data_IF_884009358472
#
_entry.id   IF_884009358472
#
_cell.length_a   1.000
_cell.length_b   1.000
_cell.length_c   1.000
_cell.angle_alpha   90.00
_cell.angle_beta   90.00
_cell.angle_gamma   90.00
#
_symmetry.space_group_name_H-M   'P 1'
#
loop_
_entity.id
_entity.type
_entity.pdbx_description
1 polymer ?
#
# COMPACT_ATOMS: atom_id res chain seq x y z
N UNK A 1 -42.49 14.73 4.89
CA UNK A 1 -41.11 14.30 5.55
C UNK A 1 -40.02 14.04 4.38
N UNK A 2 -38.87 15.01 5.31
CA UNK A 2 -36.90 14.36 4.47
C UNK A 2 -37.44 12.98 5.67
N UNK A 3 -37.21 12.01 4.59
CA UNK A 3 -36.68 10.69 5.21
C UNK A 3 -35.17 10.66 5.91
N UNK A 4 -34.71 10.65 6.95
CA UNK A 4 -33.56 10.88 7.26
C UNK A 4 -32.49 10.14 6.44
N UNK A 5 -31.69 10.86 6.04
CA UNK A 5 -30.60 9.76 5.53
C UNK A 5 -30.40 8.62 6.36
N UNK A 6 -29.95 7.73 5.95
CA UNK A 6 -29.37 6.56 6.97
C UNK A 6 -27.75 6.50 7.32
N UNK A 7 -27.77 6.34 8.16
CA UNK A 7 -26.76 6.69 9.75
C UNK A 7 -25.51 5.25 8.90
N UNK A 8 -24.61 5.85 7.41
CA UNK A 8 -23.66 5.04 7.18
C UNK A 8 -22.66 4.32 8.32
N UNK A 9 -22.30 5.11 8.94
CA UNK A 9 -20.92 4.92 9.98
C UNK A 9 -21.93 3.58 11.03
N UNK A 10 -23.01 3.99 11.50
CA UNK A 10 -23.26 3.43 12.52
C UNK A 10 -23.76 1.15 11.63
N UNK A 11 -24.49 1.73 10.54
CA UNK A 11 -24.49 0.73 9.67
C UNK A 11 -23.58 -0.37 9.50
N UNK A 12 -22.40 0.29 8.93
CA UNK A 12 -21.08 -0.19 9.07
C UNK A 12 -20.74 -0.81 10.39
N UNK A 13 -20.70 -0.02 11.25
CA UNK A 13 -20.23 -0.28 12.54
C UNK A 13 -20.44 -1.69 13.15
N UNK A 14 -21.89 -1.63 13.34
CA UNK A 14 -23.38 -2.65 13.86
C UNK A 14 -22.78 -4.07 13.17
N UNK A 15 -22.64 -3.85 11.73
CA UNK A 15 -22.43 -5.21 11.05
C UNK A 15 -21.00 -5.64 11.36
N UNK A 16 -19.74 -4.59 11.47
CA UNK A 16 -18.73 -5.03 11.95
C UNK A 16 -18.57 -5.68 13.15
N UNK A 17 -18.90 -5.25 14.22
CA UNK A 17 -19.27 -5.44 15.59
C UNK A 17 -19.61 -7.15 15.45
N UNK A 18 -20.49 -7.30 15.14
CA UNK A 18 -21.16 -8.30 15.22
C UNK A 18 -20.73 -9.90 14.05
N UNK A 19 -19.58 -9.20 13.01
CA UNK A 19 -19.12 -10.60 12.12
C UNK A 19 -17.92 -10.09 12.18
N UNK A 20 -17.41 -9.47 13.26
CA UNK A 20 -15.41 -9.53 13.29
C UNK A 20 -15.11 -8.89 14.47
N UNK A 21 -15.74 -9.28 15.56
CA UNK A 21 -15.61 -9.31 17.21
C UNK A 21 -14.05 -10.43 17.17
N UNK A 22 -13.71 -11.36 16.64
CA UNK A 22 -12.97 -11.91 16.83
C UNK A 22 -11.45 -11.33 16.43
N UNK A 23 -11.67 -10.43 15.66
CA UNK A 23 -10.66 -9.73 15.20
C UNK A 23 -10.28 -8.31 16.29
N UNK A 24 -11.31 -7.87 17.09
CA UNK A 24 -10.96 -6.53 18.07
C UNK A 24 -10.45 -7.33 19.31
N UNK A 25 -10.73 -8.47 19.82
CA UNK A 25 -10.49 -9.41 20.37
C UNK A 25 -8.82 -9.88 20.50
N UNK A 26 -8.54 -9.96 19.08
CA UNK A 26 -7.07 -10.69 19.08
C UNK A 26 -6.44 -9.05 18.93
N UNK A 27 -6.72 -7.64 18.35
CA UNK A 27 -6.05 -6.77 18.36
C UNK A 27 -5.72 -6.53 19.96
N UNK A 28 -6.48 -6.37 20.39
CA UNK A 28 -7.00 -5.66 22.00
C UNK A 28 -5.73 -6.63 22.83
N UNK A 29 -6.14 -7.85 22.39
CA UNK A 29 -4.32 -8.73 23.29
C UNK A 29 -3.41 -8.72 22.40
N UNK A 30 -3.28 -8.34 21.63
CA UNK A 30 -1.86 -8.29 20.90
C UNK A 30 -1.51 -7.00 21.20
N UNK A 31 -1.70 -5.88 21.27
CA UNK A 31 -2.00 -4.91 21.95
C UNK A 31 -1.38 -4.62 23.64
N UNK A 32 -2.20 -5.37 23.93
CA UNK A 32 -1.83 -5.58 26.27
C UNK A 32 -0.13 -6.48 25.91
N UNK A 33 0.28 -7.24 25.02
CA UNK A 33 1.28 -8.03 24.74
C UNK A 33 2.58 -7.07 23.94
N UNK A 34 1.73 -6.10 23.09
CA UNK A 34 3.34 -5.55 23.14
C UNK A 34 4.36 -4.60 23.63
N UNK A 35 5.43 -5.11 23.07
CA UNK A 35 6.54 -4.09 24.55
C UNK A 35 6.28 -2.77 24.08
N UNK A 36 6.69 -1.71 24.85
CA UNK A 36 7.44 -0.36 24.53
C UNK A 36 8.72 -0.85 23.48
N UNK A 37 8.40 -0.64 22.36
CA UNK A 37 9.69 -0.22 21.35
C UNK A 37 10.97 0.29 21.81
N UNK A 38 12.15 0.62 20.98
CA UNK A 38 12.98 1.71 21.49
C UNK A 38 12.45 3.06 20.84
N UNK A 39 12.80 4.31 20.77
CA UNK A 39 12.35 5.29 20.48
C UNK A 39 13.00 5.68 19.49
N UNK A 40 11.85 5.20 17.91
CA UNK A 40 11.89 5.45 16.59
C UNK A 40 10.57 6.27 16.10
N UNK A 41 11.31 7.70 15.85
CA UNK A 41 10.16 8.20 15.40
C UNK A 41 10.02 7.84 14.16
N UNK A 42 8.42 7.80 14.29
CA UNK A 42 7.59 6.98 12.77
C UNK A 42 6.98 8.89 12.31
N UNK A 43 7.82 8.95 10.57
CA UNK A 43 7.25 10.05 10.05
C UNK A 43 6.01 9.46 9.30
N UNK A 44 5.11 10.34 9.10
CA UNK A 44 3.56 10.10 7.98
C UNK A 44 3.67 11.90 7.56
N UNK A 45 2.52 11.92 7.23
CA UNK A 45 1.89 13.16 6.24
C UNK A 45 0.72 12.83 6.30
N UNK A 46 -0.02 13.90 6.54
CA UNK A 46 -1.37 13.93 6.14
C UNK A 46 -1.67 15.43 5.06
N UNK A 47 -2.85 15.57 3.68
CA UNK A 47 -3.15 16.55 3.12
C UNK A 47 -4.45 17.14 4.06
N UNK A 48 -4.42 18.76 3.85
CA UNK A 48 -5.34 19.24 4.10
C UNK A 48 -5.43 20.65 3.26
N UNK A 49 -6.38 21.01 2.84
CA UNK A 49 -6.54 22.12 2.25
C UNK A 49 -5.76 21.86 0.69
N UNK A 50 -5.17 20.44 0.36
CA UNK A 50 -4.51 20.51 -1.03
C UNK A 50 -2.97 21.19 -0.55
N UNK A 51 -2.01 20.75 1.21
CA UNK A 51 -1.08 21.03 1.37
C UNK A 51 -0.74 20.25 2.17
N UNK A 52 0.21 19.78 2.37
CA UNK A 52 0.85 18.85 3.01
C UNK A 52 1.35 18.98 4.28
N UNK A 53 1.22 18.22 5.45
CA UNK A 53 1.51 18.40 6.84
C UNK A 53 2.35 16.78 6.98
N UNK A 54 3.46 17.48 7.45
CA UNK A 54 3.83 15.98 8.09
C UNK A 54 3.73 16.09 9.46
N UNK A 55 3.23 14.79 10.04
CA UNK A 55 3.13 14.36 11.52
C UNK A 55 4.11 13.20 11.80
N UNK A 56 4.48 13.58 12.99
CA UNK A 56 5.36 13.17 13.62
C UNK A 56 4.91 12.13 14.46
N UNK A 57 5.32 10.70 14.99
CA UNK A 57 4.52 10.17 16.17
C UNK A 57 5.60 9.02 16.35
N UNK A 58 5.92 9.03 17.93
CA UNK A 58 6.92 8.13 18.96
C UNK A 58 6.37 6.66 18.16
N UNK A 59 7.25 6.10 18.67
CA UNK A 59 7.31 4.60 18.67
C UNK A 59 6.06 3.69 19.52
N UNK A 60 5.61 4.38 20.95
CA UNK A 60 5.15 3.95 21.65
C UNK A 60 3.63 3.31 21.03
N UNK A 61 3.22 3.94 19.60
CA UNK A 61 2.31 3.59 19.16
C UNK A 61 1.98 1.99 18.33
N UNK A 62 1.15 2.01 18.33
CA UNK A 62 0.51 0.53 18.02
C UNK A 62 0.38 0.81 16.36
N UNK A 63 0.74 0.88 15.46
CA UNK A 63 0.44 0.92 14.26
C UNK A 63 0.10 -0.05 13.39
N UNK A 64 -1.43 0.01 12.83
CA UNK A 64 -2.20 -0.85 11.72
C UNK A 64 -2.32 -0.07 10.75
N UNK A 65 -1.71 -0.75 9.57
CA UNK A 65 -1.17 -0.48 8.42
C UNK A 65 -2.54 -0.88 7.24
N UNK A 66 -3.03 -0.10 6.81
CA UNK A 66 -3.76 0.03 5.15
C UNK A 66 -3.04 0.02 4.10
N UNK A 67 -2.93 -0.50 2.64
CA UNK A 67 -2.52 -0.41 1.49
C UNK A 67 -3.17 0.53 0.53
N UNK A 68 -2.92 1.49 0.27
CA UNK A 68 -3.09 2.05 -0.80
C UNK A 68 -1.97 2.52 -1.98
N UNK A 69 -2.09 2.53 -3.48
CA UNK A 69 -1.37 2.37 -4.19
C UNK A 69 -1.14 4.22 -5.58
N UNK A 70 0.11 4.83 -6.18
CA UNK A 70 -0.14 6.04 -6.71
C UNK A 70 -0.76 5.57 -7.92
N UNK A 71 -0.74 4.11 -8.22
CA UNK A 71 -1.12 3.80 -9.63
C UNK A 71 -2.24 4.63 -10.49
N UNK A 72 -3.47 5.34 -9.50
CA UNK A 72 -4.37 6.03 -9.83
C UNK A 72 -4.79 7.20 -9.36
N UNK A 73 -5.16 8.55 -9.64
CA UNK A 73 -5.15 9.84 -8.64
C UNK A 73 -6.27 9.75 -7.87
N UNK A 74 -7.93 8.84 -8.11
CA UNK A 74 -9.02 8.29 -7.63
C UNK A 74 -8.82 7.54 -6.64
N UNK A 75 -9.59 7.13 -5.58
CA UNK A 75 -9.97 6.40 -4.33
C UNK A 75 -10.64 5.19 -4.93
N UNK A 76 -10.19 3.93 -5.12
CA UNK A 76 -10.96 2.83 -5.84
C UNK A 76 -12.27 2.68 -4.57
N UNK A 77 -13.54 1.66 -4.73
CA UNK A 77 -14.08 1.31 -4.37
C UNK A 77 -13.25 0.29 -3.02
N UNK A 78 -12.30 -0.62 -3.20
CA UNK A 78 -11.37 -1.53 -2.52
C UNK A 78 -10.55 -0.93 -1.55
N UNK A 79 -10.43 0.27 -2.16
CA UNK A 79 -9.13 1.57 -1.26
C UNK A 79 -10.06 1.89 -0.39
N UNK A 80 -11.05 2.65 -0.71
CA UNK A 80 -12.09 3.42 0.46
C UNK A 80 -12.82 2.31 1.60
N UNK A 81 -12.77 1.04 1.27
CA UNK A 81 -13.19 -0.06 1.77
C UNK A 81 -11.98 -0.71 2.94
N UNK A 82 -10.83 -0.65 1.80
CA UNK A 82 -9.69 -0.72 3.19
C UNK A 82 -9.41 -0.19 4.65
N UNK A 83 -9.79 1.93 3.73
CA UNK A 83 -9.59 2.44 5.10
C UNK A 83 -10.40 2.56 5.71
N UNK A 84 -11.94 2.21 5.87
CA UNK A 84 -13.16 2.12 6.74
C UNK A 84 -12.68 1.28 7.90
N UNK A 85 -12.07 0.10 7.31
CA UNK A 85 -12.13 -1.01 7.95
C UNK A 85 -10.53 -0.81 8.97
N UNK A 86 -9.93 0.06 8.48
CA UNK A 86 -8.49 0.48 9.52
C UNK A 86 -9.30 1.38 10.39
N UNK A 87 -10.02 2.06 10.15
CA UNK A 87 -10.89 2.84 11.05
C UNK A 87 -11.49 2.36 11.99
N UNK A 88 -12.46 1.15 11.54
CA UNK A 88 -12.99 0.39 12.66
C UNK A 88 -12.12 -0.55 13.47
N UNK A 89 -11.10 -0.88 12.84
CA UNK A 89 -10.20 -1.97 13.55
C UNK A 89 -9.43 -0.76 14.85
N UNK A 90 -8.85 0.15 14.45
CA UNK A 90 -8.45 1.42 15.57
C UNK A 90 -9.25 2.19 16.22
N UNK A 91 -10.51 2.45 16.14
CA UNK A 91 -11.50 2.89 17.13
C UNK A 91 -12.04 1.84 18.00
N UNK A 92 -12.43 0.65 17.67
CA UNK A 92 -12.54 -0.27 18.00
C UNK A 92 -11.60 -0.98 19.17
N UNK A 93 -10.28 -1.48 18.68
CA UNK A 93 -9.16 -1.73 19.45
C UNK A 93 -8.69 -0.38 20.46
N UNK A 94 -9.08 0.46 20.41
CA UNK A 94 -8.69 1.37 21.71
C UNK A 94 -9.57 1.52 22.50
N UNK A 95 -10.92 1.69 21.86
CA UNK A 95 -11.96 1.88 22.86
C UNK A 95 -12.47 0.57 23.89
N UNK A 96 -12.38 -0.71 23.08
CA UNK A 96 -12.18 -2.25 23.91
C UNK A 96 -10.73 -2.22 24.80
N UNK A 97 -9.92 -1.82 24.38
CA UNK A 97 -8.45 -1.56 25.02
C UNK A 97 -8.77 -0.85 26.50
N UNK A 98 -9.56 0.19 26.43
CA UNK A 98 -9.58 0.83 27.41
C UNK A 98 -10.66 0.66 28.38
N UNK A 99 -11.81 0.30 28.00
CA UNK A 99 -13.05 -0.26 28.58
C UNK A 99 -13.27 -1.86 29.18
N UNK A 100 -12.28 -2.42 28.44
CA UNK A 100 -11.78 -4.07 28.77
C UNK A 100 -13.21 -4.59 27.70
N UNK A 101 -12.96 -6.07 27.42
CA UNK A 101 -13.50 -6.63 26.69
C UNK A 101 -14.52 -7.65 27.14
N UNK A 102 -15.84 -6.71 26.55
CA UNK A 102 -17.30 -7.34 27.25
C UNK A 102 -18.37 -7.61 26.05
N UNK A 103 -19.26 -7.67 26.28
CA UNK A 103 -20.44 -8.05 25.18
C UNK A 103 -20.91 -6.74 24.83
N UNK A 104 -20.98 -6.27 23.36
CA UNK A 104 -21.17 -5.21 22.62
C UNK A 104 -22.76 -4.27 23.36
N UNK A 105 -22.64 -3.64 23.56
CA UNK A 105 -24.22 -2.71 24.37
C UNK A 105 -24.46 -1.67 22.87
N UNK A 106 -26.07 -1.12 23.53
CA UNK A 106 -26.29 -0.20 22.47
C UNK A 106 -25.40 1.30 22.75
N UNK A 107 -25.04 1.30 24.23
CA UNK A 107 -24.29 2.44 24.39
C UNK A 107 -22.72 2.58 24.00
N UNK A 108 -22.12 0.91 23.51
CA UNK A 108 -20.90 1.34 23.63
C UNK A 108 -20.77 1.18 21.41
N UNK A 109 -21.91 1.31 21.37
CA UNK A 109 -22.08 1.68 19.71
C UNK A 109 -22.50 3.10 19.47
N UNK A 110 -22.90 3.75 20.61
CA UNK A 110 -23.30 5.04 20.38
C UNK A 110 -21.83 6.28 20.56
N UNK A 111 -21.18 5.73 21.35
CA UNK A 111 -19.88 5.84 21.60
C UNK A 111 -18.90 6.02 20.83
N UNK A 112 -18.81 4.89 19.84
CA UNK A 112 -17.99 4.08 19.12
C UNK A 112 -18.39 5.22 17.99
N UNK A 113 -19.66 5.67 17.14
CA UNK A 113 -20.22 5.75 16.49
C UNK A 113 -19.72 7.70 16.41
N UNK A 114 -19.38 8.19 17.90
CA UNK A 114 -19.39 9.54 18.27
C UNK A 114 -17.68 9.42 17.87
N UNK A 115 -16.96 8.42 18.81
CA UNK A 115 -15.63 8.35 17.95
C UNK A 115 -15.30 8.42 16.93
N UNK A 116 -15.95 7.24 15.60
CA UNK A 116 -15.22 7.28 14.92
C UNK A 116 -15.51 9.08 13.84
N UNK A 117 -16.46 9.81 14.09
CA UNK A 117 -16.53 11.26 13.53
C UNK A 117 -14.95 12.15 13.86
N UNK A 118 -14.52 11.70 14.94
CA UNK A 118 -12.86 12.19 14.48
C UNK A 118 -12.06 11.89 14.66
N UNK A 119 -10.49 12.40 14.28
CA UNK A 119 -9.63 11.80 13.57
C UNK A 119 -8.70 11.08 15.08
N UNK A 120 -8.09 9.91 14.27
CA UNK A 120 -7.56 8.75 14.95
C UNK A 120 -7.05 9.49 16.30
N UNK A 121 -7.31 9.08 17.98
CA UNK A 121 -6.93 9.04 19.01
C UNK A 121 -7.01 7.58 19.91
N UNK A 122 -5.50 7.69 20.58
CA UNK A 122 -5.05 6.52 21.46
C UNK A 122 -3.96 5.72 21.08
N UNK A 123 -3.75 4.60 21.55
CA UNK A 123 -2.45 3.82 21.22
C UNK A 123 -2.11 3.54 19.63
N UNK A 124 -3.24 2.99 19.54
CA UNK A 124 -3.68 2.47 17.98
C UNK A 124 -3.57 3.78 16.88
N UNK A 125 -2.64 4.01 16.08
CA UNK A 125 -2.91 4.42 14.85
C UNK A 125 -2.81 3.61 13.87
N UNK A 126 -3.70 3.82 12.99
CA UNK A 126 -4.19 3.73 11.64
C UNK A 126 -3.20 4.09 10.33
N UNK A 127 -2.77 3.59 9.47
CA UNK A 127 -1.82 4.75 8.64
C UNK A 127 -1.95 3.98 7.31
N UNK A 128 -1.74 5.18 5.97
CA UNK A 128 -1.95 4.43 4.53
C UNK A 128 -0.14 4.38 4.55
N UNK A 129 0.17 3.14 4.05
CA UNK A 129 1.52 2.64 3.28
C UNK A 129 1.14 3.08 1.48
N UNK A 130 1.53 3.68 1.18
CA UNK A 130 1.12 4.47 -0.55
C UNK A 130 2.72 3.55 -1.27
N UNK A 131 2.39 3.02 -2.20
CA UNK A 131 3.40 2.06 -2.66
C UNK A 131 4.08 3.07 -3.81
N UNK A 132 5.03 3.55 -4.15
CA UNK A 132 5.48 4.58 -4.90
C UNK A 132 6.50 4.20 -6.02
N UNK A 133 7.11 3.04 -5.98
CA UNK A 133 7.81 2.24 -6.72
C UNK A 133 6.69 1.07 -7.89
N UNK A 134 5.58 1.69 -8.07
CA UNK A 134 4.87 1.23 -8.82
C UNK A 134 4.48 2.23 -10.34
N UNK A 135 4.04 1.67 -11.40
CA UNK A 135 3.67 2.54 -12.55
C UNK A 135 2.71 3.51 -12.28
N UNK A 136 2.45 4.85 -12.63
CA UNK A 136 1.23 6.00 -12.71
C UNK A 136 -0.02 5.22 -13.26
N UNK A 137 0.10 4.77 -14.21
CA UNK A 137 -1.45 3.69 -14.97
C UNK A 137 -1.41 2.47 -14.46
N UNK A 138 -1.15 1.80 -13.46
CA UNK A 138 -1.22 -0.03 -13.55
C UNK A 138 -2.11 -0.49 -13.86
N UNK A 139 -3.29 0.57 -13.51
CA UNK A 139 -4.48 -0.22 -13.99
C UNK A 139 -5.44 -0.25 -14.93
N UNK A 140 -4.94 0.78 -15.50
CA UNK A 140 -6.08 1.36 -16.67
C UNK A 140 -7.05 1.90 -16.24
N UNK A 141 -6.92 3.36 -14.93
CA UNK A 141 -8.38 3.82 -14.88
C UNK A 141 -7.71 5.23 -14.65
N UNK A 142 -7.18 5.52 -14.94
CA UNK A 142 -6.32 6.86 -15.00
C UNK A 142 -6.38 8.15 -15.36
N UNK A 143 -7.16 9.30 -15.77
CA UNK A 143 -7.45 9.90 -17.13
C UNK A 143 -6.49 10.63 -17.72
N UNK A 144 -5.47 10.29 -17.24
CA UNK A 144 -4.12 10.80 -17.50
C UNK A 144 -2.81 10.10 -18.10
N UNK A 145 -3.82 8.68 -18.22
CA UNK A 145 -3.12 7.37 -19.20
C UNK A 145 -2.48 7.68 -20.43
N UNK A 146 -3.06 8.75 -21.61
CA UNK A 146 -2.24 8.69 -22.83
C UNK A 146 -1.62 9.77 -22.58
N UNK A 147 -1.33 10.76 -22.01
CA UNK A 147 -0.78 11.80 -21.65
C UNK A 147 1.08 10.96 -20.82
N UNK A 148 0.68 9.83 -19.81
CA UNK A 148 1.40 9.62 -19.19
C UNK A 148 2.68 8.56 -20.22
N UNK A 149 1.95 8.29 -21.23
CA UNK A 149 2.60 7.52 -22.53
C UNK A 149 3.04 8.34 -23.29
N UNK A 150 2.47 8.97 -23.91
CA UNK A 150 3.29 10.07 -24.58
C UNK A 150 3.81 11.26 -24.22
N UNK A 151 4.24 11.46 -22.98
CA UNK A 151 5.19 11.86 -22.30
C UNK A 151 6.45 11.19 -22.15
N UNK A 152 6.36 9.84 -22.21
CA UNK A 152 7.53 9.13 -22.02
C UNK A 152 7.91 8.13 -21.01
N UNK A 153 6.74 8.69 -19.73
CA UNK A 153 6.98 8.50 -18.36
C UNK A 153 6.01 6.68 -17.88
N UNK A 154 5.19 6.31 -18.80
CA UNK A 154 4.85 5.23 -18.41
C UNK A 154 5.36 4.01 -17.68
N UNK A 155 6.68 3.80 -17.99
CA UNK A 155 7.65 2.59 -17.42
C UNK A 155 8.61 3.43 -15.95
N UNK A 156 8.24 5.14 -15.81
CA UNK A 156 9.01 5.11 -14.50
C UNK A 156 8.15 4.83 -12.98
N UNK A 157 8.59 5.12 -11.93
CA UNK A 157 7.88 4.74 -10.75
C UNK A 157 7.48 6.34 -10.70
N UNK A 158 5.86 6.07 -9.78
CA UNK A 158 5.09 7.05 -9.71
C UNK A 158 6.40 8.52 -9.05
N UNK A 159 6.67 7.88 -7.99
CA UNK A 159 7.67 8.95 -7.68
C UNK A 159 8.95 9.95 -8.37
N UNK A 160 8.83 9.16 -9.77
CA UNK A 160 10.00 10.40 -10.68
C UNK A 160 8.63 10.49 -11.67
N UNK A 161 7.54 10.44 -12.05
CA UNK A 161 6.59 10.85 -12.81
C UNK A 161 6.13 12.31 -12.03
N UNK A 162 6.40 13.35 -13.47
CA UNK A 162 6.15 14.70 -13.61
C UNK A 162 4.81 15.11 -14.04
N UNK A 163 4.26 16.32 -13.41
CA UNK A 163 3.24 16.79 -14.12
C UNK A 163 3.30 17.23 -14.74
N UNK A 164 4.01 17.99 -15.31
CA UNK A 164 4.69 18.60 -16.68
C UNK A 164 3.94 17.96 -17.87
N UNK A 165 3.27 18.45 -18.63
CA UNK A 165 2.95 17.37 -20.18
C UNK A 165 1.76 16.63 -20.20
N UNK A 166 1.46 16.35 -18.60
CA UNK A 166 0.42 15.38 -18.08
C UNK A 166 -0.97 16.23 -18.54
N UNK A 167 -2.22 15.93 -19.34
CA UNK A 167 -3.28 16.30 -19.64
C UNK A 167 -4.34 15.27 -19.52
N UNK A 168 -5.48 15.24 -19.30
CA UNK A 168 -6.68 14.71 -19.49
C UNK A 168 -6.90 13.94 -20.83
N UNK A 169 -7.26 12.54 -21.05
CA UNK A 169 -7.50 11.93 -21.94
C UNK A 169 -9.21 12.15 -22.12
N UNK A 170 -9.36 13.00 -23.18
CA UNK A 170 -11.12 13.44 -23.10
C UNK A 170 -11.44 11.90 -23.81
N UNK A 171 -10.60 11.57 -24.76
CA UNK A 171 -11.44 10.04 -25.08
C UNK A 171 -11.61 8.85 -24.00
N UNK A 172 -10.92 8.91 -23.66
CA UNK A 172 -11.38 7.75 -22.24
C UNK A 172 -12.17 8.24 -21.36
N UNK A 173 -11.93 9.59 -20.97
CA UNK A 173 -12.64 10.36 -19.99
C UNK A 173 -14.31 10.30 -20.62
N UNK A 174 -14.71 10.31 -21.93
CA UNK A 174 -15.90 9.64 -22.24
C UNK A 174 -16.46 8.76 -22.82
N UNK A 175 -15.60 7.77 -22.69
CA UNK A 175 -15.74 6.61 -22.54
C UNK A 175 -16.18 5.72 -22.06
N UNK A 176 -15.39 6.23 -20.46
CA UNK A 176 -15.93 5.78 -18.68
C UNK A 176 -16.30 6.32 -17.88
N UNK A 177 -16.62 7.62 -17.87
CA UNK A 177 -17.23 8.34 -17.18
C UNK A 177 -18.74 7.71 -16.83
N UNK A 178 -19.01 7.73 -15.48
CA UNK A 178 -20.12 6.92 -14.37
C UNK A 178 -19.69 5.64 -14.29
N UNK A 179 -18.35 4.90 -15.07
CA UNK A 179 -18.26 3.49 -15.30
C UNK A 179 -16.86 3.10 -14.11
N UNK A 180 -15.74 4.05 -14.70
CA UNK A 180 -14.74 3.61 -13.42
C UNK A 180 -14.33 5.27 -12.47
N UNK A 181 -14.89 6.36 -12.69
CA UNK A 181 -14.86 7.75 -12.21
C UNK A 181 -15.84 8.71 -12.74
N UNK A 182 -16.35 9.04 -11.98
CA UNK A 182 -17.12 10.52 -12.10
C UNK A 182 -16.70 11.94 -12.65
N UNK A 183 -17.66 12.55 -13.63
CA UNK A 183 -17.06 14.14 -14.24
C UNK A 183 -16.15 15.17 -12.93
N UNK A 184 -16.53 15.30 -11.90
CA UNK A 184 -16.62 15.71 -10.73
C UNK A 184 -14.96 15.37 -10.48
N UNK A 185 -14.56 14.11 -10.40
CA UNK A 185 -12.96 13.67 -9.72
C UNK A 185 -11.96 13.75 -11.19
N UNK A 186 -12.20 13.80 -12.79
CA UNK A 186 -11.26 14.38 -13.67
C UNK A 186 -11.09 15.94 -13.29
N UNK A 187 -12.53 16.80 -12.93
CA UNK A 187 -12.15 17.82 -12.17
C UNK A 187 -10.83 18.33 -11.30
N UNK A 188 -11.03 17.84 -10.38
CA UNK A 188 -10.34 17.80 -8.99
C UNK A 188 -8.98 17.43 -9.85
N UNK A 189 -8.65 16.25 -10.35
CA UNK A 189 -7.06 15.92 -10.85
C UNK A 189 -6.50 16.89 -11.64
N UNK A 190 -7.71 17.68 -12.43
CA UNK A 190 -6.92 18.65 -13.48
C UNK A 190 -6.47 20.18 -13.05
N UNK A 191 -7.80 20.08 -11.66
CA UNK A 191 -6.76 21.15 -10.55
C UNK A 191 -6.27 21.35 -10.33
N UNK A 192 -5.60 20.05 -9.33
CA UNK A 192 -4.20 19.54 -8.88
C UNK A 192 -3.22 19.91 -9.76
N UNK A 193 -3.24 19.21 -10.69
CA UNK A 193 -2.21 18.86 -11.77
C UNK A 193 -1.23 20.15 -11.97
N UNK A 194 -1.83 21.20 -12.06
CA UNK A 194 -0.98 22.73 -12.40
C UNK A 194 -0.49 23.19 -10.42
N UNK A 195 -1.00 22.64 -9.58
CA UNK A 195 -1.03 23.04 -8.21
C UNK A 195 0.71 22.63 -7.87
N UNK A 196 0.65 21.42 -7.67
CA UNK A 196 1.36 20.08 -7.08
C UNK A 196 3.15 20.13 -7.49
N UNK A 197 4.02 21.55 -7.56
CA UNK A 197 5.17 21.84 -8.06
C UNK A 197 5.70 20.59 -9.27
N UNK A 198 5.06 20.07 -9.49
CA UNK A 198 5.53 19.46 -11.16
C UNK A 198 5.42 17.75 -10.55
N UNK A 199 5.05 17.61 -9.51
CA UNK A 199 5.04 16.00 -8.56
C UNK A 199 4.27 15.21 -8.69
N UNK A 200 3.94 14.44 -9.22
CA UNK A 200 2.48 13.26 -9.49
C UNK A 200 2.28 12.89 -8.44
N UNK A 201 3.03 12.41 -7.24
CA UNK A 201 2.63 11.81 -5.81
C UNK A 201 1.84 12.73 -4.83
N UNK A 202 2.32 14.15 -5.19
CA UNK A 202 1.70 15.20 -4.39
C UNK A 202 0.06 15.96 -5.02
N UNK A 203 0.23 15.62 -6.15
CA UNK A 203 -0.61 15.23 -7.30
C UNK A 203 -1.82 14.61 -6.44
N UNK A 204 -1.24 13.54 -6.52
CA UNK A 204 -2.28 12.27 -6.42
C UNK A 204 -2.80 12.33 -4.50
N UNK A 205 -1.85 12.59 -3.64
CA UNK A 205 -1.96 12.73 -2.64
C UNK A 205 -3.05 13.98 -2.82
N UNK A 206 -3.28 14.85 -3.01
CA UNK A 206 -3.99 16.14 -3.17
C UNK A 206 -5.45 15.87 -3.54
N UNK A 207 -5.29 15.09 -4.50
CA UNK A 207 -6.70 14.48 -4.96
C UNK A 207 -7.28 13.39 -4.06
N UNK A 208 -6.62 12.46 -3.43
CA UNK A 208 -7.56 11.66 -2.81
C UNK A 208 -7.39 12.16 -1.58
N UNK A 209 -6.59 13.04 -0.85
CA UNK A 209 -7.30 13.42 0.60
C UNK A 209 -8.75 14.88 0.57
N UNK A 210 -8.84 15.13 -0.57
CA UNK A 210 -9.93 16.18 -0.80
C UNK A 210 -11.19 14.87 -1.05
N UNK A 211 -10.67 13.89 -1.84
CA UNK A 211 -11.64 12.79 -1.72
C UNK A 211 -11.80 12.21 -0.25
N UNK A 212 -11.02 11.93 0.35
CA UNK A 212 -11.08 11.56 1.55
C UNK A 212 -12.07 12.40 2.55
N UNK A 213 -11.79 13.90 2.60
CA UNK A 213 -12.54 14.93 3.18
C UNK A 213 -14.02 14.58 2.91
N UNK A 214 -14.37 14.65 1.39
CA UNK A 214 -15.91 14.65 0.97
C UNK A 214 -16.69 13.27 1.18
N UNK A 215 -15.96 12.15 1.41
CA UNK A 215 -16.11 10.39 1.65
C UNK A 215 -16.89 10.41 3.42
N UNK A 216 -15.06 11.35 3.98
CA UNK A 216 -15.75 11.34 5.43
C UNK A 216 -17.26 11.93 6.20
N UNK A 217 -17.74 12.93 5.05
CA UNK A 217 -18.80 13.59 5.62
C UNK A 217 -19.95 12.55 5.13
N UNK A 218 -19.85 11.87 4.03
CA UNK A 218 -20.93 11.07 3.27
C UNK A 218 -21.07 9.90 4.38
N UNK A 219 -19.83 8.99 4.76
CA UNK A 219 -19.89 8.20 5.67
C UNK A 219 -20.31 8.41 7.18
N UNK A 220 -19.84 9.47 7.60
CA UNK A 220 -19.96 9.80 8.98
C UNK A 220 -18.89 9.18 9.76
N UNK A 221 -17.63 8.94 9.00
CA UNK A 221 -16.54 8.38 9.86
C UNK A 221 -15.44 9.29 9.28
N UNK A 222 -14.44 9.85 10.05
CA UNK A 222 -12.87 10.35 9.60
C UNK A 222 -11.99 9.40 8.68
N UNK A 223 -11.85 9.60 7.22
CA UNK A 223 -11.09 8.60 6.77
C UNK A 223 -9.92 9.33 6.27
N UNK A 224 -9.42 10.54 6.51
CA UNK A 224 -8.32 11.22 6.61
C UNK A 224 -7.21 10.51 7.48
N UNK A 225 -6.65 9.67 7.64
CA UNK A 225 -5.67 8.92 8.26
C UNK A 225 -4.17 9.33 7.61
N UNK A 226 -3.32 9.40 8.51
CA UNK A 226 -1.94 9.48 7.83
C UNK A 226 -1.45 8.50 6.93
N UNK A 227 -0.28 9.09 6.51
CA UNK A 227 -0.03 8.65 5.07
C UNK A 227 1.16 8.12 5.01
N UNK A 228 2.30 7.25 4.56
CA UNK A 228 3.29 7.04 4.56
C UNK A 228 4.06 6.85 3.01
N UNK A 229 4.97 7.22 2.11
CA UNK A 229 5.47 7.11 0.95
C UNK A 229 6.33 5.79 0.70
N UNK A 230 6.63 4.55 0.61
CA UNK A 230 7.34 4.17 0.65
C UNK A 230 7.71 3.29 -0.90
N UNK A 231 8.47 2.66 -1.40
CA UNK A 231 10.10 2.54 -0.92
C UNK A 231 11.17 3.48 -1.22
N UNK A 232 10.57 4.22 -2.86
CA UNK A 232 11.76 5.53 -3.10
C UNK A 232 11.82 6.35 -2.50
N UNK A 233 10.90 6.66 -2.10
CA UNK A 233 10.93 8.39 -1.11
C UNK A 233 11.78 8.24 0.32
N UNK A 234 11.47 6.77 0.43
CA UNK A 234 12.61 6.70 2.02
C UNK A 234 13.80 6.44 1.45
N UNK A 235 14.43 5.55 0.65
CA UNK A 235 15.52 5.50 -0.26
C UNK A 235 16.09 6.73 -0.56
N UNK A 236 15.75 7.67 -1.08
CA UNK A 236 16.12 9.05 -1.08
C UNK A 236 16.42 9.76 -0.43
N UNK A 237 15.97 9.38 1.22
CA UNK A 237 15.95 10.46 1.91
C UNK A 237 17.17 9.49 3.02
N UNK A 238 17.11 8.57 2.81
CA UNK A 238 18.17 7.67 3.84
C UNK A 238 19.37 8.09 3.36
N UNK A 239 20.44 7.76 3.94
CA UNK A 239 22.00 7.71 4.08
C UNK A 239 22.24 6.17 3.90
N UNK A 240 23.31 6.33 3.44
CA UNK A 240 23.76 4.69 2.97
C UNK A 240 23.79 3.81 4.15
N UNK A 241 23.65 3.97 5.40
CA UNK A 241 23.89 3.39 6.76
C UNK A 241 21.99 3.51 6.99
N UNK A 242 21.18 4.04 6.23
CA UNK A 242 19.55 3.81 6.62
C UNK A 242 19.18 1.88 6.37
N UNK A 243 17.82 1.95 6.44
CA UNK A 243 17.49 0.46 7.05
C UNK A 243 17.29 0.20 5.32
N UNK A 244 17.08 0.84 4.75
CA UNK A 244 16.26 0.04 3.62
C UNK A 244 17.78 -0.36 2.38
N UNK A 245 18.51 0.33 2.54
CA UNK A 245 19.49 0.49 2.22
C UNK A 245 20.54 -1.16 2.83
N UNK A 246 20.92 -0.84 3.97
CA UNK A 246 20.99 -1.86 4.83
C UNK A 246 20.53 -3.49 4.48
N UNK A 247 19.22 -3.32 4.38
CA UNK A 247 18.27 -4.65 3.99
C UNK A 247 18.92 -4.72 2.50
N UNK A 248 18.89 -3.83 1.34
CA UNK A 248 19.54 -4.26 -0.21
C UNK A 248 20.44 -4.94 0.08
N UNK A 249 21.59 -4.17 0.32
CA UNK A 249 23.40 -4.46 0.58
C UNK A 249 23.48 -6.04 0.95
N UNK A 250 22.68 -6.19 2.30
CA UNK A 250 22.49 -7.60 2.95
C UNK A 250 22.09 -8.78 2.06
N UNK A 251 20.77 -9.09 1.57
CA UNK A 251 19.94 -9.46 0.78
C UNK A 251 20.99 -9.93 -0.81
N UNK A 252 21.73 -8.71 -0.89
CA UNK A 252 23.29 -8.93 -2.50
C UNK A 252 24.37 -9.40 -2.31
N UNK A 253 24.68 -9.25 -0.50
CA UNK A 253 25.98 -9.91 -0.32
C UNK A 253 26.46 -10.91 -0.97
N UNK A 254 25.94 -12.25 -0.81
CA UNK A 254 26.32 -13.23 -1.87
C UNK A 254 25.38 -14.22 -2.46
N UNK A 255 25.72 -15.44 -3.05
CA UNK A 255 25.13 -16.53 -3.20
C UNK A 255 24.34 -16.89 -2.05
N UNK A 256 24.50 -16.95 -0.70
CA UNK A 256 24.00 -17.43 0.53
C UNK A 256 22.56 -16.49 0.88
N UNK A 257 23.09 -15.52 0.85
CA UNK A 257 21.74 -14.40 1.06
C UNK A 257 21.11 -13.96 0.30
N UNK A 258 21.08 -14.21 -0.94
CA UNK A 258 20.40 -14.69 -2.38
C UNK A 258 19.49 -15.91 -2.34
N UNK A 259 20.09 -16.79 -1.75
CA UNK A 259 19.21 -17.96 -1.80
C UNK A 259 18.56 -18.27 -0.53
N UNK A 260 18.76 -17.71 0.54
CA UNK A 260 17.70 -17.66 1.65
C UNK A 260 16.52 -16.86 1.59
N UNK A 261 16.73 -15.57 0.73
CA UNK A 261 15.32 -14.66 0.44
C UNK A 261 14.76 -15.49 -0.87
N UNK A 262 15.12 -16.00 -1.52
CA UNK A 262 14.25 -16.67 -2.47
C UNK A 262 13.94 -17.98 -2.00
N UNK A 263 14.07 -18.32 -0.71
CA UNK A 263 13.76 -19.80 0.07
C UNK A 263 12.87 -18.95 0.52
N UNK A 264 12.59 -17.89 1.21
CA UNK A 264 11.72 -16.79 1.71
C UNK A 264 10.28 -16.86 0.76
N UNK A 265 10.91 -16.90 -0.73
CA UNK A 265 10.12 -16.68 -1.78
C UNK A 265 9.57 -17.59 -2.32
N UNK A 266 10.04 -19.18 -1.85
CA UNK A 266 9.45 -20.15 -2.62
C UNK A 266 10.09 -20.45 -3.78
N UNK A 267 11.40 -20.02 -4.20
CA UNK A 267 11.91 -19.89 -5.38
C UNK A 267 13.22 -20.31 -5.05
N UNK A 268 13.78 -21.03 -6.20
CA UNK A 268 15.00 -21.94 -6.43
C UNK A 268 15.91 -21.17 -7.28
N UNK A 269 17.39 -21.16 -6.83
CA UNK A 269 18.61 -20.82 -7.53
C UNK A 269 18.55 -21.10 -8.79
N UNK A 270 18.00 -21.99 -9.72
CA UNK A 270 18.19 -22.63 -10.58
C UNK A 270 18.29 -21.81 -11.94
N UNK A 271 17.32 -20.98 -11.69
CA UNK A 271 17.00 -19.91 -13.14
C UNK A 271 17.82 -18.34 -12.90
N UNK A 272 17.63 -17.73 -11.76
CA UNK A 272 18.50 -16.72 -11.53
C UNK A 272 17.82 -15.62 -12.14
N UNK A 273 16.59 -15.38 -12.33
CA UNK A 273 15.58 -14.56 -12.92
C UNK A 273 14.91 -13.16 -11.92
N UNK A 274 14.65 -14.15 -10.51
CA UNK A 274 14.38 -12.91 -10.07
C UNK A 274 14.43 -11.53 -9.13
N UNK A 275 14.81 -10.57 -9.75
CA UNK A 275 15.55 -9.78 -9.50
C UNK A 275 14.96 -9.39 -7.52
N UNK A 276 16.11 -9.04 -6.98
CA UNK A 276 15.46 -9.04 -5.68
C UNK A 276 15.63 -7.55 -4.86
N UNK A 277 15.97 -6.59 -5.83
CA UNK A 277 15.61 -5.05 -5.93
C UNK A 277 15.63 -5.01 -7.63
N UNK A 278 14.85 -4.19 -7.96
CA UNK A 278 14.76 -4.06 -9.65
C UNK A 278 15.73 -2.63 -10.01
N UNK A 279 16.64 -2.43 -10.69
CA UNK A 279 17.67 -1.49 -10.75
C UNK A 279 16.73 -0.45 -11.79
N UNK A 280 16.66 0.87 -11.67
CA UNK A 280 16.27 1.56 -12.54
C UNK A 280 17.29 1.87 -13.96
N UNK A 281 16.87 1.83 -15.14
CA UNK A 281 17.47 2.14 -16.11
C UNK A 281 17.72 3.80 -16.18
N UNK A 282 19.31 3.91 -16.81
CA UNK A 282 19.85 5.34 -16.48
C UNK A 282 18.23 6.31 -17.64
N UNK A 283 17.70 5.63 -18.46
CA UNK A 283 16.49 6.19 -18.52
C UNK A 283 15.68 6.33 -17.95
N UNK A 284 15.78 5.89 -16.11
CA UNK A 284 14.47 6.48 -15.62
C UNK A 284 13.50 4.94 -15.25
N UNK A 285 13.52 4.59 -16.62
CA UNK A 285 12.16 2.97 -16.44
C UNK A 285 12.67 2.53 -14.95
N UNK A 286 11.40 2.08 -14.06
CA UNK A 286 11.86 1.36 -13.29
C UNK A 286 10.14 0.01 -13.15
N UNK A 287 9.50 -0.37 -14.27
CA UNK A 287 8.70 -1.14 -14.00
C UNK A 287 8.92 -2.37 -14.00
N UNK A 288 8.48 -2.95 -12.62
CA UNK A 288 8.68 -4.04 -12.27
C UNK A 288 7.92 -5.84 -13.22
N UNK A 289 7.05 -4.93 -13.68
CA UNK A 289 6.41 -5.42 -15.13
C UNK A 289 6.84 -5.43 -16.10
N UNK A 290 7.76 -4.80 -16.94
CA UNK A 290 8.64 -4.19 -17.79
C UNK A 290 9.99 -4.94 -18.00
N UNK A 291 10.65 -5.04 -16.29
CA UNK A 291 11.74 -5.17 -16.53
C UNK A 291 12.00 -6.96 -16.48
N UNK A 292 13.17 -7.74 -17.05
CA UNK A 292 13.32 -8.93 -17.54
C UNK A 292 14.85 -9.29 -16.66
N UNK A 293 15.35 -9.98 -15.39
CA UNK A 293 16.40 -10.11 -14.33
C UNK A 293 16.97 -11.16 -15.28
N UNK A 294 18.53 -11.38 -15.01
CA UNK A 294 19.70 -12.09 -14.67
C UNK A 294 20.59 -12.00 -13.58
N UNK A 295 20.72 -12.78 -12.86
CA UNK A 295 21.70 -12.75 -11.53
C UNK A 295 22.78 -13.45 -12.51
N UNK A 296 23.94 -13.24 -12.26
CA UNK A 296 25.37 -13.88 -12.26
C UNK A 296 26.27 -13.66 -11.29
N UNK A 297 26.80 -14.78 -11.28
CA UNK A 297 27.91 -15.01 -9.98
C UNK A 297 28.95 -16.07 -10.27
N UNK A 298 30.29 -15.44 -9.75
CA UNK A 298 31.87 -15.90 -9.72
C UNK A 298 32.25 -16.90 -9.09
N UNK A 299 31.40 -18.50 -8.65
CA UNK A 299 31.74 -18.96 -7.44
C UNK A 299 30.55 -18.75 -6.86
N UNK A 300 30.59 -18.05 -5.20
CA UNK A 300 29.86 -18.06 -3.72
C UNK A 300 29.37 -16.07 -4.23
N UNK A 301 30.33 -15.36 -5.35
CA UNK A 301 30.01 -14.42 -4.77
C UNK A 301 29.42 -13.72 -6.12
N UNK A 302 28.61 -12.40 -5.96
CA UNK A 302 27.50 -11.98 -6.76
C UNK A 302 28.99 -11.34 -7.59
N UNK A 303 28.66 -11.33 -9.14
CA UNK A 303 29.20 -10.70 -10.27
C UNK A 303 28.51 -9.46 -10.60
N UNK A 304 27.11 -9.51 -10.67
CA UNK A 304 26.46 -8.38 -11.65
C UNK A 304 25.02 -9.11 -12.12
N UNK A 305 23.72 -8.29 -11.51
CA UNK A 305 22.94 -8.09 -12.42
C UNK A 305 22.27 -7.40 -14.18
N UNK A 306 22.01 -8.38 -15.05
CA UNK A 306 21.61 -8.00 -15.77
C UNK A 306 20.14 -7.62 -15.85
N UNK A 307 19.86 -6.35 -16.29
CA UNK A 307 17.92 -6.41 -16.88
C UNK A 307 17.94 -5.86 -17.89
N UNK A 308 16.77 -6.71 -18.64
CA UNK A 308 16.51 -5.87 -19.92
C UNK A 308 14.89 -5.25 -19.30
N UNK A 309 14.47 -3.64 -19.70
CA UNK A 309 13.55 -3.26 -19.87
C UNK A 309 12.93 -3.56 -21.23
N UNK A 310 11.38 -3.97 -21.68
CA UNK A 310 10.75 -4.48 -22.59
C UNK A 310 9.65 -3.43 -22.35
N UNK A 311 8.67 -3.37 -23.48
CA UNK A 311 7.75 -2.36 -23.40
C UNK A 311 6.46 -3.62 -23.10
N UNK A 312 5.95 -3.49 -22.14
CA UNK A 312 5.15 -4.22 -21.78
C UNK A 312 3.25 -4.20 -21.38
N UNK A 313 2.61 -4.65 -21.62
CA UNK A 313 1.29 -4.22 -21.62
C UNK A 313 0.93 -4.62 -19.52
N UNK A 314 0.39 -3.40 -18.85
CA UNK A 314 0.01 -3.73 -17.23
C UNK A 314 -1.50 -4.65 -17.79
N UNK A 315 -1.60 -4.10 -16.25
CA UNK A 315 -2.74 -4.99 -16.17
C UNK A 315 -4.17 -4.24 -16.54
N UNK A 316 -5.09 -4.48 -17.10
CA UNK A 316 -6.47 -4.10 -17.65
C UNK A 316 -7.02 -3.68 -16.40
N UNK A 317 -8.19 -3.03 -16.95
CA UNK A 317 -8.99 -2.40 -16.05
C UNK A 317 -10.07 -3.67 -16.13
N UNK A 318 -11.01 -4.14 -15.20
CA UNK A 318 -12.02 -5.18 -15.00
C UNK A 318 -13.94 -4.73 -15.85
N UNK A 319 -13.57 -3.80 -16.34
CA UNK A 319 -14.72 -2.91 -17.52
C UNK A 319 -14.60 -3.75 -19.06
N UNK A 320 -13.47 -2.96 -19.86
CA UNK A 320 -13.16 -3.20 -21.03
C UNK A 320 -11.61 -4.03 -20.56
N UNK A 321 -11.40 -5.58 -20.72
CA UNK A 321 -9.99 -5.79 -20.82
C UNK A 321 -9.08 -5.77 -22.08
N UNK A 322 -9.87 -5.20 -22.75
CA UNK A 322 -8.95 -4.70 -24.25
C UNK A 322 -8.22 -3.67 -24.20
N UNK A 323 -8.88 -2.54 -23.13
CA UNK A 323 -8.05 -1.23 -22.99
C UNK A 323 -7.38 -1.22 -21.71
N UNK A 324 -6.00 -1.95 -22.20
CA UNK A 324 -4.40 -1.97 -21.31
C UNK A 324 -4.20 -0.89 -21.52
N UNK A 325 -2.95 -0.70 -19.91
CA UNK A 325 -2.28 0.51 -20.01
C UNK A 325 -1.08 -0.39 -20.41
N UNK A 326 0.16 0.65 -20.64
CA UNK A 326 1.42 0.00 -21.43
C UNK A 326 2.46 0.58 -20.29
N UNK A 327 3.12 -0.49 -20.16
CA UNK A 327 5.01 0.75 -19.32
C UNK A 327 5.77 0.25 -20.56
N UNK A 328 6.11 1.69 -21.13
CA UNK A 328 6.56 1.69 -22.18
C UNK A 328 8.12 2.23 -21.99
N UNK A 329 9.10 1.66 -22.82
CA UNK A 329 10.63 1.29 -22.64
C UNK A 329 11.06 0.14 -22.72
N UNK A 330 12.30 0.33 -23.69
CA UNK A 330 13.28 -0.65 -23.79
C UNK A 330 14.76 -0.08 -23.80
N UNK A 331 15.27 -0.94 -22.84
CA UNK A 331 16.95 -0.57 -22.28
C UNK A 331 17.01 -2.29 -22.06
N UNK A 332 18.60 -2.05 -22.14
CA UNK A 332 19.70 -3.29 -21.85
C UNK A 332 20.67 -2.81 -21.06
N UNK A 333 20.69 -3.08 -19.83
CA UNK A 333 21.85 -2.50 -19.23
C UNK A 333 22.52 -3.84 -17.91
N UNK A 334 23.78 -3.55 -17.04
CA UNK A 334 24.22 -4.46 -16.34
C UNK A 334 25.07 -3.37 -15.10
N UNK A 335 24.44 -3.83 -14.03
CA UNK A 335 24.92 -3.13 -13.27
C UNK A 335 25.97 -4.28 -11.86
N UNK A 336 27.20 -4.41 -11.99
CA UNK A 336 28.31 -4.35 -11.14
C UNK A 336 27.81 -4.41 -9.79
N UNK A 337 28.55 -6.06 -9.09
CA UNK A 337 28.06 -6.64 -7.79
C UNK A 337 28.36 -5.56 -6.77
N UNK A 338 28.79 -4.78 -7.01
CA UNK A 338 29.68 -3.60 -5.91
C UNK A 338 28.76 -2.70 -5.47
N UNK A 339 28.00 -2.17 -6.58
CA UNK A 339 26.82 -1.33 -6.49
C UNK A 339 25.42 -1.59 -5.87
N UNK A 340 25.50 -3.17 -5.70
CA UNK A 340 24.25 -3.47 -4.86
C UNK A 340 24.75 -3.98 -3.33
N UNK A 341 26.11 -4.41 -3.35
CA UNK A 341 26.76 -5.00 -1.86
C UNK A 341 27.49 -3.68 -1.04
N UNK A 342 27.42 -2.67 -1.96
CA UNK A 342 27.68 -0.92 -1.29
C UNK A 342 26.93 -0.01 -2.11
N UNK A 343 25.01 -1.10 -1.89
CA UNK A 343 24.01 0.00 -2.43
C UNK A 343 24.11 1.39 -1.51
N UNK A 344 23.93 2.53 -2.99
CA UNK A 344 23.22 3.86 -2.37
C UNK A 344 22.18 4.11 -3.85
N UNK A 345 21.31 4.78 -2.99
CA UNK A 345 20.22 4.85 -3.98
C UNK A 345 20.52 5.69 -5.39
N UNK A 346 21.18 6.93 -4.60
CA UNK A 346 21.44 8.06 -5.58
C UNK A 346 22.67 7.74 -6.48
N UNK A 347 23.11 6.54 -6.85
CA UNK A 347 24.10 6.14 -7.81
C UNK A 347 23.66 4.58 -8.48
N UNK A 348 22.88 4.26 -7.70
CA UNK A 348 21.99 3.03 -8.14
C UNK A 348 20.84 3.04 -8.11
N UNK A 349 19.81 3.61 -8.18
CA UNK A 349 18.11 3.50 -7.85
C UNK A 349 17.56 2.21 -8.08
N UNK A 350 16.91 1.73 -7.28
CA UNK A 350 15.93 0.41 -7.80
C UNK A 350 14.96 0.54 -6.92
N UNK A 351 14.07 -0.12 -7.42
CA UNK A 351 12.72 -0.62 -6.55
C UNK A 351 13.34 -2.27 -5.81
N UNK A 352 13.43 -2.42 -4.62
CA UNK A 352 12.79 -3.46 -3.55
C UNK A 352 11.34 -4.32 -4.13
N UNK A 353 11.95 -5.49 -3.86
CA UNK A 353 10.59 -6.09 -3.43
C UNK A 353 9.44 -6.12 -1.99
N UNK A 354 8.21 -6.37 -2.36
CA UNK A 354 7.43 -5.76 -1.22
C UNK A 354 8.22 -6.30 0.11
N UNK A 355 8.22 -7.39 -0.02
CA UNK A 355 8.57 -8.26 1.40
C UNK A 355 9.89 -7.86 2.08
N UNK A 356 10.90 -7.13 1.32
CA UNK A 356 12.02 -6.43 1.65
C UNK A 356 12.17 -5.05 2.49
N UNK A 357 11.55 -4.27 1.52
CA UNK A 357 10.85 -3.10 1.90
C UNK A 357 9.87 -3.04 3.12
N UNK A 358 8.72 -4.11 2.65
CA UNK A 358 7.93 -3.87 4.55
C UNK A 358 8.55 -4.25 5.40
N UNK A 359 9.89 -4.72 5.57
CA UNK A 359 10.51 -5.14 7.00
C UNK A 359 11.50 -3.53 7.62
N UNK A 360 10.64 -2.59 6.99
CA UNK A 360 11.38 -1.02 7.17
C UNK A 360 10.03 -0.46 7.61
N UNK A 361 8.90 -0.75 7.16
CA UNK A 361 7.09 -0.31 7.58
C UNK A 361 7.00 -0.26 9.58
N UNK A 362 6.32 0.58 9.92
CA UNK A 362 6.63 0.41 11.29
C UNK A 362 5.06 -0.14 11.89
N UNK A 363 4.71 -0.59 10.89
CA UNK A 363 3.62 -2.04 11.24
C UNK A 363 3.69 -3.04 12.17
N UNK A 364 2.32 -2.34 13.15
CA UNK A 364 2.52 -3.39 14.30
C UNK A 364 1.27 -4.64 13.94
N UNK A 365 0.43 -4.27 13.23
CA UNK A 365 -0.66 -4.93 12.67
C UNK A 365 -0.59 -4.49 11.07
N UNK A 366 -1.61 -5.28 10.46
CA UNK A 366 -2.03 -5.34 8.79
C UNK A 366 -3.12 -5.65 8.43
N UNK A 367 -3.59 -4.97 7.21
CA UNK A 367 -4.80 -5.03 6.80
C UNK A 367 -4.44 -5.46 5.43
N UNK A 368 -5.03 -6.41 5.07
CA UNK A 368 -5.31 -6.99 3.58
C UNK A 368 -6.55 -7.15 2.83
N UNK A 369 -6.20 -6.46 1.67
CA UNK A 369 -7.80 -6.95 1.34
C UNK A 369 -7.47 -7.96 0.18
N UNK A 370 -8.82 -8.55 0.81
CA UNK A 370 -9.44 -10.23 -0.02
C UNK A 370 -8.20 -11.13 -0.21
N UNK A 371 -7.23 -11.35 0.65
CA UNK A 371 -6.66 -12.20 0.44
C UNK A 371 -6.72 -13.86 0.49
N UNK A 372 -7.15 -14.48 -0.54
CA UNK A 372 -7.98 -16.01 -1.11
C UNK A 372 -8.93 -15.32 -2.47
N UNK A 373 -8.57 -14.10 -2.68
CA UNK A 373 -9.44 -13.61 -4.31
C UNK A 373 -7.45 -13.31 -4.81
N UNK A 374 -8.02 -13.83 -6.02
CA UNK A 374 -6.85 -13.15 -7.16
C UNK A 374 -4.96 -14.06 -6.68
N UNK A 375 -5.34 -14.76 -6.05
CA UNK A 375 -3.98 -15.27 -5.51
C UNK A 375 -2.78 -14.61 -4.45
N UNK A 376 -3.30 -14.10 -4.28
CA UNK A 376 -2.31 -12.91 -3.38
C UNK A 376 -1.49 -13.90 -2.05
N UNK A 377 -2.11 -15.10 -1.85
CA UNK A 377 -1.51 -15.83 -0.25
C UNK A 377 -0.40 -16.11 -0.55
N UNK A 378 0.97 -16.22 -2.04
CA UNK A 378 2.10 -16.31 -2.04
C UNK A 378 3.10 -15.00 -1.90
N UNK A 379 1.96 -13.64 -2.00
CA UNK A 379 2.65 -12.19 -1.20
C UNK A 379 2.92 -12.68 0.07
N UNK A 380 1.59 -13.25 0.81
CA UNK A 380 1.29 -13.14 2.42
C UNK A 380 2.32 -14.09 2.74
N UNK A 381 2.64 -14.94 2.28
CA UNK A 381 3.87 -16.46 2.77
C UNK A 381 5.34 -16.01 2.69
N UNK A 382 5.36 -15.20 1.68
CA UNK A 382 6.73 -14.16 1.18
C UNK A 382 6.97 -13.56 2.37
N UNK A 383 5.89 -12.74 3.09
CA UNK A 383 5.90 -11.45 3.53
C UNK A 383 6.24 -12.01 5.06
N UNK A 384 5.34 -13.42 5.79
CA UNK A 384 5.39 -13.89 6.77
C UNK A 384 6.76 -14.52 7.09
N UNK A 385 7.45 -15.06 6.07
CA UNK A 385 8.42 -16.11 6.42
C UNK A 385 10.24 -15.39 6.30
N UNK A 386 9.75 -13.89 6.04
CA UNK A 386 10.80 -13.10 5.57
C UNK A 386 10.97 -12.82 7.15
N UNK A 387 9.76 -12.26 7.94
CA UNK A 387 10.06 -11.27 9.00
C UNK A 387 9.90 -12.51 10.35
N UNK A 388 10.14 -13.69 9.67
CA UNK A 388 10.05 -15.19 10.42
C UNK A 388 11.66 -15.27 10.30
N UNK A 389 12.35 -15.45 9.89
CA UNK A 389 13.40 -15.35 9.13
C UNK A 389 14.91 -14.56 9.37
N UNK A 390 13.97 -12.85 9.44
CA UNK A 390 14.42 -11.98 9.97
C UNK A 390 14.75 -11.99 11.77
N UNK A 391 13.42 -12.78 12.79
CA UNK A 391 13.48 -12.57 13.96
C UNK A 391 14.40 -13.59 14.48
N UNK A 392 14.72 -14.82 13.69
CA UNK A 392 15.50 -15.97 14.16
C UNK A 392 16.88 -15.79 13.74
N UNK A 393 17.33 -14.23 13.12
CA UNK A 393 18.65 -14.02 12.84
C UNK A 393 19.39 -14.84 11.48
N UNK A 394 18.80 -15.64 10.97
CA UNK A 394 19.13 -16.36 9.59
C UNK A 394 19.23 -15.17 8.56
N UNK A 395 18.15 -14.73 8.12
CA UNK A 395 18.22 -13.50 6.92
C UNK A 395 18.79 -12.28 7.16
N UNK A 396 18.22 -11.58 8.18
CA UNK A 396 18.64 -10.47 7.95
C UNK A 396 19.30 -10.30 9.84
N UNK A 397 20.64 -9.87 9.90
CA UNK A 397 20.64 -9.44 11.86
C UNK A 397 20.70 -8.22 12.13
N UNK A 398 20.45 -8.32 13.19
CA UNK A 398 20.54 -7.10 14.07
C UNK A 398 19.51 -5.97 13.70
N UNK A 399 18.42 -6.12 13.27
CA UNK A 399 17.66 -5.18 12.33
C UNK A 399 16.74 -4.35 13.84
N UNK A 400 16.98 -5.01 14.76
CA UNK A 400 15.97 -4.63 16.07
C UNK A 400 16.67 -3.55 16.86
N UNK A 401 17.71 -4.26 17.03
CA UNK A 401 19.12 -3.35 17.76
C UNK A 401 20.26 -2.57 17.24
N UNK A 402 20.15 -2.89 15.91
CA UNK A 402 20.88 -1.28 14.86
C UNK A 402 19.86 -0.29 14.47
N UNK A 403 18.63 -0.92 14.22
CA UNK A 403 17.80 -0.41 13.29
C UNK A 403 16.65 0.07 14.04
N UNK A 404 16.22 -0.24 15.15
CA UNK A 404 15.28 -0.44 15.81
C UNK A 404 13.66 -0.58 15.34
N UNK A 405 13.68 -1.67 14.51
CA UNK A 405 12.49 -2.26 14.16
C UNK A 405 12.32 -3.56 14.59
N UNK A 406 10.66 -3.64 14.71
CA UNK A 406 10.42 -4.90 14.98
C UNK A 406 10.55 -5.92 13.56
N UNK A 407 11.18 -7.21 13.87
CA UNK A 407 11.20 -8.09 12.90
C UNK A 407 9.68 -8.96 13.51
N UNK A 408 9.18 -9.42 14.51
CA UNK A 408 8.12 -10.23 14.84
C UNK A 408 7.06 -9.84 13.47
N UNK A 409 6.33 -10.67 13.20
CA UNK A 409 5.48 -10.97 11.93
C UNK A 409 4.47 -9.53 12.67
N UNK A 410 3.61 -8.97 12.25
CA UNK A 410 2.62 -8.27 12.89
C UNK A 410 1.60 -8.94 12.68
N UNK A 411 0.61 -8.57 13.71
CA UNK A 411 -1.00 -9.18 13.27
C UNK A 411 -1.73 -9.03 11.93
N UNK A 412 -1.97 -10.12 11.57
CA UNK A 412 -2.61 -9.74 10.14
C UNK A 412 -4.12 -10.14 9.85
N UNK A 413 -4.28 -8.87 9.28
CA UNK A 413 -6.30 -9.10 9.03
C UNK A 413 -6.40 -8.76 7.89
N UNK A 414 -7.63 -9.86 7.29
CA UNK A 414 -8.30 -9.77 5.90
C UNK A 414 -9.29 -9.21 5.99
N UNK A 415 -9.50 -8.46 4.60
CA UNK A 415 -11.28 -8.11 4.18
C UNK A 415 -11.24 -9.21 3.38
N UNK A 416 -12.27 -9.89 4.49
CA UNK A 416 -13.15 -11.42 3.38
C UNK A 416 -13.49 -10.88 2.22
N UNK A 417 -12.92 -11.84 1.26
CA UNK A 417 -13.39 -11.71 -0.25
C UNK A 417 -14.73 -11.76 -0.49
N UNK A 418 -15.84 -12.37 -0.41
CA UNK A 418 -16.92 -12.60 -0.29
C UNK A 418 -17.70 -11.06 0.37
N UNK A 419 -17.27 -9.99 0.78
CA UNK A 419 -17.78 -8.53 0.98
C UNK A 419 -16.99 -7.44 0.96
N UNK A 420 -16.03 -7.68 0.00
CA UNK A 420 -15.72 -6.91 -0.50
C UNK A 420 -16.55 -6.17 -1.08
N UNK A 421 -16.43 -4.85 -1.30
CA UNK A 421 -17.08 -3.85 -1.65
C UNK A 421 -16.72 -3.46 -3.35
N UNK A 422 -17.87 -3.44 -4.24
CA UNK A 422 -17.48 -3.57 -5.60
C UNK A 422 -18.81 -2.69 -5.97
N UNK A 423 -18.55 -1.82 -7.46
CA UNK A 423 -19.19 -0.84 -7.89
C UNK A 423 -20.93 -1.76 -8.73
N UNK A 424 -22.47 -1.21 -8.09
CA UNK A 424 -23.23 -2.22 -8.02
C UNK A 424 -23.65 -2.31 -9.80
N UNK A 425 -23.39 -1.37 -10.54
CA UNK A 425 -23.86 -2.13 -11.95
C UNK A 425 -22.34 -2.77 -12.47
N UNK A 426 -21.15 -2.28 -12.94
CA UNK A 426 -20.06 -2.67 -13.47
C UNK A 426 -19.49 -4.11 -12.89
N UNK A 427 -19.62 -4.37 -11.49
CA UNK A 427 -19.08 -4.91 -10.53
C UNK A 427 -17.83 -5.66 -10.46
N UNK A 428 -17.10 -3.64 -10.20
CA UNK A 428 -15.85 -3.62 -10.46
C UNK A 428 -15.31 -3.12 -9.22
N UNK A 429 -14.08 -3.63 -8.45
CA UNK A 429 -13.47 -3.11 -7.52
C UNK A 429 -12.61 -1.71 -7.97
N UNK A 430 -12.33 -1.79 -8.70
CA UNK A 430 -11.08 -0.76 -9.22
C UNK A 430 -11.64 0.56 -9.60
N UNK A 431 -12.92 0.45 -9.50
CA UNK A 431 -13.37 1.37 -10.27
C UNK A 431 -13.47 2.49 -8.83
N UNK A 432 -13.90 4.05 -9.32
CA UNK A 432 -13.61 5.10 -8.76
C UNK A 432 -14.70 4.91 -7.16
N UNK A 433 -15.23 5.34 -5.98
CA UNK A 433 -15.93 5.23 -5.20
C UNK A 433 -16.80 6.62 -5.87
N UNK A 434 -16.40 7.39 -6.15
CA UNK A 434 -16.81 9.05 -7.00
C UNK A 434 -17.96 8.55 -7.91
N UNK A 435 -17.58 7.79 -8.37
CA UNK A 435 -19.10 7.03 -9.66
C UNK A 435 -20.10 6.44 -8.82
N UNK A 436 -20.51 6.23 -7.54
CA UNK A 436 -21.19 5.12 -7.00
C UNK A 436 -22.20 6.39 -6.23
N UNK A 437 -23.32 6.40 -7.00
CA UNK A 437 -24.83 7.27 -6.36
C UNK A 437 -25.08 6.64 -5.20
N UNK A 438 -25.17 5.37 -4.96
CA UNK A 438 -25.89 4.69 -3.51
C UNK A 438 -24.64 3.83 -2.86
N UNK A 439 -24.54 4.96 -1.85
CA UNK A 439 -23.39 4.13 -0.66
C UNK A 439 -24.28 3.60 0.67
N UNK A 440 -25.43 3.54 0.07
CA UNK A 440 -26.16 2.17 1.24
C UNK A 440 -25.90 1.13 0.14
N UNK A 441 -26.19 1.14 -0.60
CA UNK A 441 -25.57 -0.52 -1.01
C UNK A 441 -24.31 -1.03 -0.53
N UNK A 442 -23.38 -0.29 -0.50
CA UNK A 442 -22.03 -0.61 -0.12
C UNK A 442 -22.25 -0.63 1.11
N UNK A 443 -22.87 0.14 2.10
CA UNK A 443 -22.91 -0.09 3.35
C UNK A 443 -23.16 -1.43 3.70
N UNK A 444 -24.68 -1.62 2.88
CA UNK A 444 -25.59 -2.91 3.24
C UNK A 444 -24.99 -4.28 3.21
N UNK A 445 -23.72 -4.24 2.08
CA UNK A 445 -23.21 -5.58 1.82
C UNK A 445 -22.36 -5.59 2.79
N UNK A 446 -21.69 -4.83 3.65
CA UNK A 446 -21.41 -4.77 5.23
C UNK A 446 -19.75 -4.89 5.23
N UNK A 447 -19.14 -5.32 6.23
CA UNK A 447 -17.80 -4.79 6.65
C UNK A 447 -17.42 -6.04 7.36
N UNK A 448 -16.90 -7.50 6.81
CA UNK A 448 -16.27 -8.74 7.32
C UNK A 448 -15.21 -8.22 7.34
N UNK A 449 -14.06 -8.65 8.25
CA UNK A 449 -12.85 -8.94 8.75
C UNK A 449 -12.58 -10.51 8.73
N UNK A 450 -11.82 -11.00 9.10
CA UNK A 450 -11.07 -12.24 9.46
C UNK A 450 -9.46 -11.92 10.15
N UNK A 451 -9.02 -12.55 11.10
CA UNK A 451 -7.42 -12.45 11.88
C UNK A 451 -6.69 -13.89 11.01
N UNK A 452 -6.03 -13.47 9.84
CA UNK A 452 -5.18 -14.54 9.34
C UNK A 452 -4.21 -15.00 10.71
N UNK A 453 -4.10 -16.40 10.60
CA UNK A 453 -3.19 -16.82 11.47
C UNK A 453 -1.43 -16.85 11.04
N UNK A 454 -0.75 -16.55 11.66
CA UNK A 454 0.87 -16.30 11.10
C UNK A 454 1.10 -17.98 10.65
N UNK A 455 0.61 -19.14 11.50
CA UNK A 455 1.08 -19.98 11.25
C UNK A 455 0.60 -20.81 9.80
N UNK A 456 -0.57 -20.51 9.26
CA UNK A 456 -0.83 -20.94 8.29
C UNK A 456 -0.22 -20.32 6.64
N UNK A 457 0.96 -19.05 6.97
CA UNK A 457 1.13 -18.31 5.80
C UNK A 457 2.62 -18.73 6.60
N UNK A 458 3.46 -19.40 6.96
CA UNK A 458 4.99 -19.87 6.68
C UNK A 458 5.33 -20.85 5.53
N UNK A 459 6.41 -20.38 4.93
CA UNK A 459 6.91 -21.39 4.09
C UNK A 459 7.68 -22.37 4.64
N UNK A 460 7.12 -23.58 4.22
CA UNK A 460 7.86 -24.56 4.99
C UNK A 460 9.21 -25.37 4.14
#
# INVERSE_FOLDING_TARGET
MLMSRPDLARMILEDFLKSSWPCIETLVKGLATSKEEKERKVRFYCFKNGQRNDVTSDAGHFFLRASVEYSNPQLTVEEVQGIIAARLLEVCGNYFHQNGLHEVTQKDIDDLCAILRNPSEGLIVSFLLNTDDIEADRYSMNPLKESIVSSGQSSYPCAAVKTEKLQVDEKFVQKYEGSLFCRSEVERVVRHLGKCNNSYMDMVDAVKYEHLESLSQSFGIDLCIPSMRMPLTILESETTDGLLHYIIRETHRDYQSIERVYRCMGRSMKNLTTLLTVPHSPKGYASKRAARGRIYFDGAKLKSVKVDYKTTQLYPNAIDPNDVSVAQGDDSFRVEADNLTNYNYKETPSSPQFFLYSLASPEAAVLWHGIGAFGASELLKSYTTTRLECQNGSLLKDLGEKHGVTVRPPLQFNLVPKYMWFHPTHRNIDASIGCIEDLNFLAGLGMRMEHLPTEQFIRK
#
